data_IF_524210031550
#
_entry.id   IF_524210031550
#
_cell.length_a   1.000
_cell.length_b   1.000
_cell.length_c   1.000
_cell.angle_alpha   90.00
_cell.angle_beta   90.00
_cell.angle_gamma   90.00
#
_symmetry.space_group_name_H-M   'P 1'
#
loop_
_entity.id
_entity.type
_entity.pdbx_description
1 polymer ?
#
# COMPACT_ATOMS: atom_id res chain seq x y z
N UNK A 1 -14.39 16.69 7.04
CA UNK A 1 -14.32 15.46 8.11
C UNK A 1 -12.97 15.43 8.92
N UNK A 2 -13.24 14.98 10.24
CA UNK A 2 -11.81 14.26 10.84
C UNK A 2 -11.76 12.85 10.68
N UNK A 3 -10.57 12.70 10.58
CA UNK A 3 -10.25 11.10 10.38
C UNK A 3 -10.12 10.86 11.71
N UNK A 4 -10.99 9.64 11.83
CA UNK A 4 -11.28 9.00 12.99
C UNK A 4 -9.85 8.00 12.92
N UNK A 5 -9.64 8.32 14.05
CA UNK A 5 -8.59 7.16 14.59
C UNK A 5 -8.84 5.97 14.65
N UNK A 6 -8.31 5.14 14.18
CA UNK A 6 -8.60 3.28 14.15
C UNK A 6 -8.31 2.77 15.59
N UNK A 7 -9.29 2.67 16.67
CA UNK A 7 -8.84 2.19 18.15
C UNK A 7 -9.09 0.40 18.48
N UNK A 8 -9.29 -0.42 16.90
CA UNK A 8 -9.61 -1.31 17.20
C UNK A 8 -9.45 -2.12 15.80
N UNK A 9 -9.20 -3.45 15.71
CA UNK A 9 -8.93 -4.38 14.25
C UNK A 9 -9.60 -3.84 13.04
N UNK A 10 -11.08 -3.92 13.76
CA UNK A 10 -12.67 -3.92 13.07
C UNK A 10 -12.20 -2.51 12.53
N UNK A 11 -11.95 -1.56 13.34
CA UNK A 11 -12.03 0.28 12.58
C UNK A 11 -10.64 0.02 11.87
N UNK A 12 -9.81 -0.50 11.98
CA UNK A 12 -8.40 -0.10 11.22
C UNK A 12 -8.26 -1.08 9.71
N UNK A 13 -9.32 -2.16 9.94
CA UNK A 13 -9.52 -2.87 8.23
C UNK A 13 -10.18 -2.62 7.50
N UNK A 14 -11.57 -1.24 8.03
CA UNK A 14 -12.60 -0.79 7.63
C UNK A 14 -11.60 0.72 7.02
N UNK A 15 -10.68 1.15 7.79
CA UNK A 15 -10.08 2.15 7.32
C UNK A 15 -9.21 2.03 5.78
N UNK A 16 -9.03 0.39 6.11
CA UNK A 16 -7.80 0.29 5.35
C UNK A 16 -8.64 -0.04 3.39
N UNK A 17 -10.18 -0.52 3.33
CA UNK A 17 -11.36 -0.48 2.69
C UNK A 17 -11.57 1.24 2.82
N UNK A 18 -11.60 1.72 3.34
CA UNK A 18 -12.28 3.18 2.63
C UNK A 18 -10.95 3.91 1.84
N UNK A 19 -9.97 3.87 2.57
CA UNK A 19 -8.55 4.41 1.86
C UNK A 19 -8.48 3.70 0.26
N UNK A 20 -8.38 2.84 0.77
CA UNK A 20 -8.16 1.17 -0.94
C UNK A 20 -9.41 2.27 -2.14
N UNK A 21 -10.79 2.11 -1.90
CA UNK A 21 -11.40 2.74 -2.31
C UNK A 21 -11.16 3.86 -2.90
N UNK A 22 -10.88 5.04 -2.02
CA UNK A 22 -10.49 6.12 -2.62
C UNK A 22 -9.29 6.82 -3.06
N UNK A 23 -8.04 5.74 -3.27
CA UNK A 23 -7.34 5.53 -3.70
C UNK A 23 -7.60 5.30 -5.58
N UNK A 24 -8.94 4.23 -5.23
CA UNK A 24 -9.18 4.24 -7.32
C UNK A 24 -9.98 5.11 -7.60
N UNK A 25 -10.76 5.61 -6.53
CA UNK A 25 -11.61 7.07 -6.99
C UNK A 25 -10.31 7.90 -7.77
N UNK A 26 -9.47 8.01 -7.23
CA UNK A 26 -8.29 9.40 -7.53
C UNK A 26 -7.21 9.01 -8.82
N UNK A 27 -7.70 7.85 -8.92
CA UNK A 27 -7.24 7.24 -10.66
C UNK A 27 -8.33 7.57 -11.91
N UNK A 28 -9.39 7.42 -11.51
CA UNK A 28 -10.38 7.12 -12.54
C UNK A 28 -10.66 8.76 -13.31
N UNK A 29 -10.71 8.09 -14.42
CA UNK A 29 -10.45 8.83 -15.86
C UNK A 29 -9.09 9.60 -16.55
N UNK A 30 -8.40 8.67 -15.78
CA UNK A 30 -6.45 8.67 -16.21
C UNK A 30 -6.52 7.89 -17.18
N UNK A 31 -5.75 7.96 -18.53
CA UNK A 31 -5.52 7.75 -19.29
C UNK A 31 -3.70 6.52 -19.11
N UNK A 32 -3.33 5.88 -20.11
CA UNK A 32 -2.31 5.19 -19.90
C UNK A 32 -1.10 6.37 -19.94
N UNK A 33 -1.10 7.87 -20.72
CA UNK A 33 -0.35 8.44 -20.84
C UNK A 33 -0.10 9.10 -19.50
N UNK A 34 -1.20 9.70 -18.62
CA UNK A 34 -1.10 10.13 -17.50
C UNK A 34 -0.67 9.35 -16.34
N UNK A 35 -0.67 7.80 -16.67
CA UNK A 35 -0.55 6.71 -15.45
C UNK A 35 1.19 6.77 -16.26
N UNK A 36 1.80 7.17 -16.44
CA UNK A 36 3.03 7.13 -17.05
C UNK A 36 4.21 8.35 -17.04
N UNK A 37 3.20 9.58 -16.66
CA UNK A 37 3.89 10.82 -16.81
C UNK A 37 4.90 10.42 -15.75
N UNK A 38 5.99 11.05 -15.40
CA UNK A 38 6.53 11.39 -14.32
C UNK A 38 6.63 12.50 -13.82
N UNK A 39 5.96 13.03 -12.64
CA UNK A 39 5.93 14.06 -11.79
C UNK A 39 5.97 13.88 -10.27
N UNK A 40 6.39 12.62 -9.67
CA UNK A 40 6.65 12.82 -8.24
C UNK A 40 8.34 12.06 -8.32
N UNK A 41 8.80 13.49 -8.08
CA UNK A 41 10.63 12.94 -8.29
C UNK A 41 10.54 12.19 -9.85
N UNK A 42 11.54 10.86 -9.66
CA UNK A 42 11.30 10.18 -10.50
C UNK A 42 10.42 9.15 -10.65
N UNK A 43 9.28 9.34 -10.38
CA UNK A 43 8.28 8.39 -10.27
C UNK A 43 7.02 8.81 -11.12
N UNK A 44 6.13 8.06 -11.91
CA UNK A 44 4.68 7.88 -12.38
C UNK A 44 3.86 7.79 -11.46
N UNK A 45 2.30 7.21 -11.28
CA UNK A 45 1.62 7.05 -10.83
C UNK A 45 1.36 5.44 -10.96
N UNK A 46 2.25 4.98 -12.10
CA UNK A 46 2.21 3.32 -12.24
C UNK A 46 3.78 2.68 -11.34
N UNK A 47 4.41 3.70 -10.89
CA UNK A 47 5.98 3.44 -10.15
C UNK A 47 5.17 3.24 -8.94
N UNK A 48 4.33 4.14 -8.42
CA UNK A 48 3.39 4.29 -7.44
C UNK A 48 2.85 3.30 -6.99
N UNK A 49 1.90 2.66 -7.53
CA UNK A 49 0.52 1.61 -7.34
C UNK A 49 1.81 0.50 -7.70
N UNK A 50 3.13 0.08 -8.17
CA UNK A 50 3.99 -0.61 -8.16
C UNK A 50 4.30 -0.97 -7.12
N UNK A 51 5.10 0.11 -6.23
CA UNK A 51 5.57 -0.03 -5.19
C UNK A 51 5.10 -0.13 -3.93
N UNK A 52 3.43 -0.57 -3.83
CA UNK A 52 2.24 -0.36 -3.06
C UNK A 52 2.34 -1.51 -3.17
N UNK A 53 1.91 -2.26 -4.24
CA UNK A 53 1.98 -3.76 -4.63
C UNK A 53 3.36 -4.63 -4.06
N UNK A 54 4.37 -3.83 -4.08
CA UNK A 54 5.69 -4.70 -3.90
C UNK A 54 5.59 -4.94 -2.30
N UNK A 55 5.58 -3.69 -1.27
CA UNK A 55 5.30 -3.82 -0.17
C UNK A 55 4.04 -4.47 0.50
N UNK A 56 2.84 -4.76 -0.27
CA UNK A 56 2.14 -5.93 -0.25
C UNK A 56 2.71 -7.50 0.02
N UNK A 57 3.31 -7.60 -1.23
CA UNK A 57 3.72 -9.18 -1.23
C UNK A 57 4.75 -9.28 -0.51
N UNK A 58 5.91 -8.13 0.31
CA UNK A 58 6.80 -8.29 1.35
C UNK A 58 6.54 -8.70 2.87
N UNK A 59 5.15 -7.33 2.91
CA UNK A 59 5.01 -7.13 4.13
C UNK A 59 3.84 -8.47 4.59
N UNK A 60 2.72 -9.09 3.46
CA UNK A 60 1.84 -9.83 3.66
C UNK A 60 2.02 -11.31 4.42
N UNK A 61 3.53 -11.97 4.02
CA UNK A 61 4.18 -13.08 5.10
C UNK A 61 5.03 -12.57 6.43
N UNK A 62 5.01 -11.18 6.69
CA UNK A 62 5.82 -10.92 7.80
C UNK A 62 4.52 -10.80 8.69
N UNK A 63 2.82 -10.60 8.10
CA UNK A 63 1.96 -10.51 9.02
C UNK A 63 1.38 -12.23 9.42
N UNK A 64 1.86 -13.02 8.46
CA UNK A 64 1.36 -14.43 8.23
C UNK A 64 2.41 -14.90 9.57
N UNK A 65 3.31 -14.71 9.60
CA UNK A 65 4.18 -15.02 10.72
C UNK A 65 3.98 -14.24 12.01
N UNK A 66 3.39 -13.00 12.23
CA UNK A 66 3.26 -12.45 13.39
C UNK A 66 1.83 -13.02 13.83
N UNK A 67 0.78 -13.50 12.87
CA UNK A 67 -0.26 -14.40 13.19
C UNK A 67 -0.11 -15.66 13.89
N UNK A 68 1.27 -16.17 13.75
CA UNK A 68 1.60 -17.72 14.59
C UNK A 68 2.28 -17.49 15.24
N UNK A 69 2.98 -16.16 15.94
CA UNK A 69 3.61 -16.00 17.42
C UNK A 69 4.75 -15.76 17.11
N UNK A 70 5.29 -16.09 15.36
CA UNK A 70 6.84 -15.67 15.41
C UNK A 70 7.60 -14.45 14.72
N UNK A 71 8.70 -14.21 14.47
CA UNK A 71 9.04 -12.87 14.10
C UNK A 71 8.77 -12.50 13.16
N UNK A 72 8.54 -11.32 12.67
CA UNK A 72 8.04 -11.01 10.97
C UNK A 72 8.99 -11.26 10.10
N UNK A 73 10.28 -10.67 10.55
CA UNK A 73 11.49 -9.85 9.75
C UNK A 73 12.35 -11.84 9.63
N UNK A 74 12.45 -12.17 8.38
CA UNK A 74 13.53 -12.80 8.50
C UNK A 74 15.00 -13.09 8.61
N UNK A 75 15.55 -13.57 9.16
CA UNK A 75 17.15 -13.45 9.55
C UNK A 75 17.75 -13.04 8.10
N UNK A 76 18.61 -12.39 8.47
CA UNK A 76 19.26 -11.32 7.44
C UNK A 76 18.74 -10.11 6.24
N UNK A 77 17.56 -10.24 6.71
CA UNK A 77 16.85 -9.24 6.00
C UNK A 77 16.69 -8.05 6.96
N UNK A 78 16.72 -7.03 5.87
CA UNK A 78 16.66 -5.25 6.77
C UNK A 78 15.59 -4.57 5.78
N UNK A 79 15.07 -3.73 5.92
CA UNK A 79 14.41 -2.85 5.63
C UNK A 79 14.59 -1.50 6.24
N UNK A 80 16.17 -1.51 6.47
CA UNK A 80 16.58 0.02 7.33
C UNK A 80 16.25 1.19 6.18
N UNK A 81 16.72 0.98 4.60
CA UNK A 81 16.99 1.60 3.49
C UNK A 81 15.69 0.90 2.89
N UNK A 82 14.39 1.74 2.84
CA UNK A 82 13.46 1.99 2.21
C UNK A 82 13.50 2.65 0.59
N UNK A 83 14.11 3.67 0.67
CA UNK A 83 14.33 4.26 -0.92
C UNK A 83 14.69 2.89 -2.05
N UNK A 84 15.79 2.34 -1.28
CA UNK A 84 16.25 0.58 -1.79
C UNK A 84 15.29 -0.16 -2.44
N UNK A 85 14.59 -0.26 -1.26
CA UNK A 85 13.30 -1.68 -1.81
C UNK A 85 12.14 -0.78 -2.48
N UNK A 86 11.60 0.57 -2.61
CA UNK A 86 10.40 1.32 -3.05
C UNK A 86 11.40 1.11 -4.64
N UNK A 87 12.65 1.51 -4.90
CA UNK A 87 13.12 1.87 -6.40
C UNK A 87 13.11 0.51 -6.88
N UNK A 88 13.24 -1.01 -6.19
CA UNK A 88 13.20 -2.30 -6.73
C UNK A 88 11.91 -2.62 -7.16
N UNK A 89 10.83 -2.46 -6.25
CA UNK A 89 9.53 -2.71 -6.53
C UNK A 89 8.72 -1.91 -7.44
N UNK A 90 9.15 -0.93 -8.04
CA UNK A 90 9.17 0.59 -9.16
C UNK A 90 9.74 -0.52 -9.81
N UNK A 91 10.76 -0.62 -9.99
CA UNK A 91 12.26 -1.28 -11.47
C UNK A 91 11.16 -2.55 -11.84
N UNK A 92 10.96 -3.72 -10.72
CA UNK A 92 10.50 -4.67 -11.41
C UNK A 92 9.38 -4.74 -12.12
N UNK A 93 8.13 -3.86 -11.89
CA UNK A 93 7.43 -3.62 -12.68
C UNK A 93 7.47 -2.66 -14.32
N UNK A 94 8.39 -1.57 -14.64
CA UNK A 94 8.35 -0.75 -14.76
C UNK A 94 7.78 -1.22 -16.38
N UNK A 95 8.27 -2.70 -17.46
CA UNK A 95 7.86 -2.72 -18.62
C UNK A 95 6.77 -3.34 -18.52
N UNK A 96 6.02 -4.01 -17.41
CA UNK A 96 4.68 -4.30 -17.40
C UNK A 96 3.44 -3.01 -17.91
N UNK A 97 2.64 -3.64 -18.39
CA UNK A 97 1.51 -3.56 -18.70
C UNK A 97 0.67 -2.14 -17.80
N UNK A 98 0.17 -0.98 -17.62
CA UNK A 98 -0.63 -0.45 -16.63
C UNK A 98 -1.30 -0.80 -16.42
N UNK A 99 -2.70 -2.07 -17.34
CA UNK A 99 -3.19 -2.96 -16.63
C UNK A 99 -3.14 -4.04 -15.73
N UNK A 100 -1.94 -4.74 -16.07
CA UNK A 100 -1.09 -5.69 -15.78
C UNK A 100 -0.81 -5.10 -14.24
N UNK A 101 -0.06 -3.76 -13.59
CA UNK A 101 0.33 -2.93 -12.90
C UNK A 101 -1.00 -2.89 -11.92
N UNK A 102 -2.26 -2.37 -12.51
CA UNK A 102 -3.27 -2.30 -11.51
C UNK A 102 -3.89 -3.60 -11.21
N UNK A 103 -4.09 -4.60 -11.87
CA UNK A 103 -4.60 -6.06 -12.00
C UNK A 103 -3.40 -6.32 -10.50
N UNK A 104 -2.58 -6.04 -10.48
CA UNK A 104 -1.48 -6.72 -9.25
C UNK A 104 -2.02 -6.35 -7.62
N UNK A 105 -1.92 -4.63 -8.18
CA UNK A 105 -2.38 -3.74 -7.11
C UNK A 105 -3.78 -4.13 -6.05
N UNK A 106 -4.63 -4.57 -7.13
CA UNK A 106 -5.99 -5.30 -6.42
C UNK A 106 -5.74 -6.66 -5.76
N UNK A 107 -4.81 -7.43 -6.16
CA UNK A 107 -4.60 -8.79 -5.95
C UNK A 107 -3.60 -8.74 -4.79
N UNK A 108 -2.65 -7.88 -5.21
CA UNK A 108 -1.88 -7.82 -3.72
C UNK A 108 -2.73 -7.57 -2.70
N UNK A 109 -3.42 -6.43 -2.53
CA UNK A 109 -4.28 -5.97 -1.48
C UNK A 109 -5.17 -6.85 -0.78
N UNK A 110 -5.90 -7.48 -1.71
CA UNK A 110 -6.69 -8.87 -1.02
C UNK A 110 -6.08 -9.84 -0.64
N UNK A 111 -4.53 -9.80 -1.22
CA UNK A 111 -4.01 -10.92 -0.36
C UNK A 111 -3.34 -10.06 0.89
N UNK A 112 -3.05 -8.95 0.95
CA UNK A 112 -2.70 -8.44 2.33
C UNK A 112 -3.40 -8.45 3.18
N UNK A 113 -4.73 -7.77 2.96
CA UNK A 113 -6.00 -7.79 3.70
C UNK A 113 -6.37 -9.06 4.27
N UNK A 114 -6.40 -9.83 3.75
CA UNK A 114 -6.58 -11.21 4.00
C UNK A 114 -5.33 -11.83 5.35
N UNK A 115 -3.80 -11.32 5.15
CA UNK A 115 -3.62 -11.62 5.57
C UNK A 115 -3.15 -11.07 7.51
N UNK A 116 -3.77 -9.69 6.98
CA UNK A 116 -4.13 -8.55 8.15
C UNK A 116 -5.45 -9.22 8.88
N UNK A 117 -6.05 -9.64 8.37
CA UNK A 117 -7.42 -10.40 8.98
C UNK A 117 -7.22 -11.47 9.43
N UNK A 118 -6.22 -11.89 9.74
CA UNK A 118 -5.89 -13.26 10.07
C UNK A 118 -5.53 -13.45 11.56
N UNK A 119 -4.41 -12.12 11.40
CA UNK A 119 -4.17 -11.57 13.11
C UNK A 119 -4.89 -11.84 13.66
N UNK A 120 -4.67 -12.75 15.57
CA UNK A 120 -5.11 -12.16 16.13
C UNK A 120 -5.39 -10.87 16.98
N UNK A 121 -6.68 -10.46 17.19
CA UNK A 121 -7.22 -9.18 18.01
C UNK A 121 -6.14 -9.27 18.60
N UNK A 122 -5.58 -10.01 20.06
CA UNK A 122 -4.63 -9.56 20.95
C UNK A 122 -3.68 -8.93 20.14
N UNK A 123 -3.54 -9.51 19.24
CA UNK A 123 -1.87 -8.94 18.79
C UNK A 123 -2.81 -7.89 17.50
N UNK A 124 -3.28 -7.86 17.32
CA UNK A 124 -3.54 -6.87 15.98
C UNK A 124 -4.23 -5.16 16.67
N UNK A 125 -2.85 -4.59 17.66
CA UNK A 125 -3.65 -3.60 18.74
C UNK A 125 -3.10 -2.28 18.65
N UNK A 126 -3.32 -1.02 18.82
CA UNK A 126 -2.81 -0.05 18.84
C UNK A 126 -1.37 0.18 19.38
N UNK A 127 -0.22 -0.09 18.52
CA UNK A 127 1.67 -0.18 19.27
C UNK A 127 1.84 -1.37 18.92
N UNK A 128 1.18 -2.04 18.26
CA UNK A 128 1.95 -3.62 18.33
C UNK A 128 1.92 -3.53 16.96
N UNK A 129 3.51 -4.44 16.50
CA UNK A 129 3.94 -4.49 15.43
C UNK A 129 2.94 -4.86 14.42
N UNK A 130 2.09 -5.72 14.19
CA UNK A 130 1.16 -5.93 13.56
C UNK A 130 0.24 -5.26 12.95
N UNK A 131 -0.15 -4.05 14.05
CA UNK A 131 -1.05 -2.97 13.72
C UNK A 131 -0.23 -2.00 12.70
N UNK A 132 0.99 -1.61 12.88
CA UNK A 132 1.96 -0.45 12.54
C UNK A 132 2.32 -0.74 11.17
N UNK A 133 2.26 -2.66 11.17
CA UNK A 133 2.66 -3.34 9.50
C UNK A 133 1.22 -2.55 8.56
N UNK A 134 0.14 -3.10 9.52
CA UNK A 134 -1.02 -3.34 8.60
C UNK A 134 -1.48 -1.67 8.20
N UNK A 135 -1.51 -0.64 9.40
CA UNK A 135 -1.60 1.17 9.15
C UNK A 135 -0.58 1.61 7.84
N UNK A 136 0.36 1.29 8.23
CA UNK A 136 1.50 1.92 7.16
C UNK A 136 1.61 1.43 5.77
N UNK A 137 0.99 -0.06 5.74
CA UNK A 137 1.12 -0.51 4.03
C UNK A 137 -0.85 -1.03 4.09
N UNK A 138 -1.27 0.07 4.63
CA UNK A 138 -3.04 0.33 3.80
C UNK A 138 -3.09 1.41 3.81
N UNK A 139 -4.32 1.72 4.80
CA UNK A 139 -4.60 3.15 5.30
C UNK A 139 -3.90 4.23 4.63
N UNK A 140 -3.06 4.34 5.57
CA UNK A 140 -1.84 5.52 5.59
C UNK A 140 -1.23 5.49 4.29
N UNK A 141 -0.89 4.59 3.91
CA UNK A 141 -0.07 4.34 2.19
C UNK A 141 -1.11 4.67 0.87
N UNK A 142 -2.55 4.22 1.24
CA UNK A 142 -3.07 4.83 0.37
C UNK A 142 -3.85 6.09 0.49
N UNK A 143 -4.02 6.66 1.44
CA UNK A 143 -4.42 8.13 1.89
C UNK A 143 -3.09 9.13 1.34
N UNK A 144 -1.86 8.53 1.67
CA UNK A 144 -0.45 9.69 1.81
C UNK A 144 -0.81 9.46 -0.30
N UNK A 145 -0.71 8.56 -1.14
CA UNK A 145 -0.20 8.94 -2.56
C UNK A 145 -1.76 9.27 -2.95
N UNK A 146 -2.95 8.84 -2.39
CA UNK A 146 -4.18 9.39 -2.99
C UNK A 146 -4.22 10.62 -3.37
N UNK A 147 -3.83 11.67 -2.34
CA UNK A 147 -3.74 12.96 -1.93
C UNK A 147 -2.55 13.67 -2.73
N UNK A 148 -1.67 12.90 -2.75
CA UNK A 148 -0.78 13.21 -3.85
C UNK A 148 -1.20 13.04 -5.23
N UNK A 149 -1.91 12.02 -5.69
CA UNK A 149 -2.12 12.02 -7.12
C UNK A 149 -3.32 13.22 -6.98
N UNK A 150 -4.44 13.62 -6.24
CA UNK A 150 -5.30 14.42 -6.26
C UNK A 150 -4.65 15.98 -6.74
N UNK A 151 -3.67 16.02 -5.76
CA UNK A 151 -2.98 17.55 -6.10
C UNK A 151 -2.10 17.56 -7.08
N UNK A 152 -1.88 16.80 -7.97
CA UNK A 152 -1.28 17.05 -9.31
C UNK A 152 -1.96 16.56 -9.83
N UNK A 153 -3.30 16.05 -9.92
CA UNK A 153 -4.29 16.00 -11.14
C UNK A 153 -4.58 17.47 -11.31
N UNK A 154 -4.96 18.09 -9.98
CA UNK A 154 -5.64 19.55 -10.06
C UNK A 154 -4.57 20.37 -10.63
N UNK A 155 -2.98 20.10 -10.76
CA UNK A 155 -2.26 20.79 -10.89
C UNK A 155 -2.03 20.95 -12.85
N UNK A 156 -2.59 20.05 -12.57
CA UNK A 156 -2.90 19.56 -14.45
C UNK A 156 -3.81 19.13 -15.18
N UNK A 157 -4.90 19.99 -14.36
CA UNK A 157 -6.20 19.92 -14.60
C UNK A 157 -6.98 18.77 -15.64
N UNK A 158 -6.61 18.05 -14.99
CA UNK A 158 -6.77 16.62 -15.30
C UNK A 158 -7.78 15.44 -14.67
#
# INVERSE_FOLDING_TARGET
MTDTIAATKDELLNQAAREYRAFHEALQGLNEEHMTEVWLGTWSIKDIVAHISGWHREMGPALERLARGEKPIPAGVSYDDVDAWNARFAAERREEPVADVLLEFDKSHEYFMHAAAAVPVDRLQPGKTAWKLVDNNSAHHYREHSEQIRAWRRSRSV
#
